data_IF_978710819779
#
_entry.id   IF_978710819779
#
_cell.length_a   1.000
_cell.length_b   1.000
_cell.length_c   1.000
_cell.angle_alpha   90.00
_cell.angle_beta   90.00
_cell.angle_gamma   90.00
#
_symmetry.space_group_name_H-M   'P 1'
#
loop_
_entity.id
_entity.type
_entity.pdbx_description
1 polymer ?
#
# COMPACT_ATOMS: atom_id res chain seq x y z
N UNK A 1 -10.45 10.70 -7.25
CA UNK A 1 -10.40 10.94 -8.64
C UNK A 1 -11.32 12.28 -8.53
N UNK A 2 -10.77 13.51 -9.62
CA UNK A 2 -11.60 15.23 -9.45
C UNK A 2 -11.51 15.21 -11.03
N UNK A 3 -12.81 15.49 -11.40
CA UNK A 3 -13.63 15.64 -12.93
C UNK A 3 -13.67 17.70 -12.84
N UNK A 4 -13.06 17.68 -13.71
CA UNK A 4 -12.37 19.54 -13.95
C UNK A 4 -14.08 19.64 -15.01
N UNK A 5 -14.66 20.88 -14.94
CA UNK A 5 -15.08 21.75 -15.83
C UNK A 5 -14.66 23.05 -16.32
N UNK A 6 -14.34 23.07 -17.66
CA UNK A 6 -13.12 24.60 -17.99
C UNK A 6 -11.83 24.15 -18.11
N UNK A 7 -11.10 23.61 -18.61
CA UNK A 7 -9.98 23.78 -19.83
C UNK A 7 -9.79 22.44 -20.53
N UNK A 8 -9.10 21.97 -21.64
CA UNK A 8 -9.00 21.25 -22.73
C UNK A 8 -8.42 20.13 -22.52
N UNK A 9 -8.69 19.27 -20.80
CA UNK A 9 -8.49 18.04 -20.45
C UNK A 9 -9.11 17.71 -19.87
N UNK A 10 -10.38 16.87 -20.95
CA UNK A 10 -11.29 16.19 -20.00
C UNK A 10 -11.21 15.10 -19.54
N UNK A 11 -10.43 15.36 -18.00
CA UNK A 11 -9.30 14.15 -18.68
C UNK A 11 -9.44 13.98 -16.05
N UNK A 12 -9.87 12.73 -15.96
CA UNK A 12 -9.21 12.19 -14.73
C UNK A 12 -8.77 12.30 -13.81
N UNK A 13 -8.57 13.34 -12.97
CA UNK A 13 -7.40 13.60 -12.33
C UNK A 13 -7.08 12.45 -11.09
N UNK A 14 -5.86 12.07 -10.74
CA UNK A 14 -5.96 11.12 -10.04
C UNK A 14 -4.72 11.33 -8.68
N UNK A 15 -4.85 11.06 -7.83
CA UNK A 15 -3.89 11.38 -6.71
C UNK A 15 -3.43 12.84 -6.62
N UNK A 16 -2.37 13.21 -6.97
CA UNK A 16 -2.10 14.40 -5.57
C UNK A 16 -2.40 15.64 -5.97
N UNK A 17 -3.05 16.02 -7.69
CA UNK A 17 -4.01 17.16 -7.90
C UNK A 17 -5.43 17.07 -7.61
N UNK A 18 -6.03 15.63 -7.61
CA UNK A 18 -7.25 15.53 -6.96
C UNK A 18 -7.34 15.58 -5.17
N UNK A 19 -6.53 15.26 -4.30
CA UNK A 19 -6.16 15.43 -3.18
C UNK A 19 -5.91 16.75 -2.56
N UNK A 20 -5.40 17.33 -3.59
CA UNK A 20 -5.36 19.26 -3.21
C UNK A 20 -6.61 19.97 -3.73
N UNK A 21 -7.35 19.56 -4.45
CA UNK A 21 -9.41 20.08 -4.66
C UNK A 21 -10.09 19.37 -3.93
N UNK A 22 -9.78 18.37 -2.65
CA UNK A 22 -10.89 17.85 -2.04
C UNK A 22 -11.21 19.22 -1.35
N UNK A 23 -10.32 20.61 -0.46
CA UNK A 23 -11.03 21.09 0.15
C UNK A 23 -11.88 22.03 -0.93
N UNK A 24 -11.63 22.30 -2.36
CA UNK A 24 -12.24 22.97 -2.96
C UNK A 24 -13.36 22.56 -4.09
N UNK A 25 -13.20 21.42 -4.06
CA UNK A 25 -14.19 20.79 -5.21
C UNK A 25 -14.95 19.57 -4.12
N UNK A 26 -15.33 19.48 -2.69
CA UNK A 26 -15.37 18.39 -2.39
C UNK A 26 -16.46 17.32 -2.74
N UNK A 27 -17.60 17.88 -3.12
CA UNK A 27 -18.96 16.75 -4.37
C UNK A 27 -18.50 16.13 -4.95
N UNK A 28 -17.06 16.37 -6.18
CA UNK A 28 -16.70 15.84 -7.06
C UNK A 28 -15.45 15.24 -7.02
N UNK A 29 -15.05 15.51 -5.91
CA UNK A 29 -13.78 14.32 -5.50
C UNK A 29 -13.65 13.13 -5.41
N UNK A 30 -13.86 12.06 -5.19
CA UNK A 30 -14.13 10.59 -5.21
C UNK A 30 -12.94 9.89 -4.72
N UNK A 31 -13.09 9.82 -3.22
CA UNK A 31 -12.42 8.23 -2.48
C UNK A 31 -12.52 7.38 -1.99
N UNK A 32 -11.82 6.39 -1.20
CA UNK A 32 -12.20 5.68 -0.62
C UNK A 32 -13.24 4.33 -1.21
N UNK A 33 -13.47 4.36 -2.44
CA UNK A 33 -15.10 3.70 -3.51
C UNK A 33 -14.38 2.63 -3.47
N UNK A 34 -13.45 1.98 -2.52
CA UNK A 34 -13.01 0.60 -2.26
C UNK A 34 -14.02 -0.49 -1.71
N UNK A 35 -14.07 0.74 -0.72
CA UNK A 35 -15.03 0.34 0.32
C UNK A 35 -16.42 0.22 0.07
N UNK A 36 -16.87 0.77 -1.10
CA UNK A 36 -17.99 0.43 -1.49
C UNK A 36 -18.18 -0.91 -2.63
N UNK A 37 -17.19 -1.77 -3.33
CA UNK A 37 -17.25 -2.82 -4.00
C UNK A 37 -18.00 -3.49 -3.36
N UNK A 38 -18.83 -4.06 -4.51
CA UNK A 38 -19.91 -5.22 -4.19
C UNK A 38 -20.76 -4.84 -2.83
N UNK A 39 -20.73 -3.67 -2.20
CA UNK A 39 -22.29 -3.20 -1.37
C UNK A 39 -23.12 -3.14 -2.02
N UNK A 40 -24.19 -3.27 -1.45
CA UNK A 40 -25.91 -2.71 -1.62
C UNK A 40 -26.09 -1.14 -0.92
N UNK A 41 -27.00 -0.79 -1.85
CA UNK A 41 -27.27 0.97 -1.43
C UNK A 41 -27.96 0.81 0.25
N UNK A 42 -28.40 -0.45 0.67
CA UNK A 42 -29.44 -0.60 2.19
C UNK A 42 -28.21 -0.84 2.80
N UNK A 43 -27.17 -1.30 2.93
CA UNK A 43 -25.78 -1.64 3.86
C UNK A 43 -26.49 -0.61 4.38
N UNK A 44 -25.88 -1.52 6.42
CA UNK A 44 -26.06 -0.35 7.30
C UNK A 44 -24.48 0.56 7.09
N UNK A 45 -23.24 -0.37 6.75
CA UNK A 45 -21.96 0.82 6.95
C UNK A 45 -22.31 1.57 5.12
N UNK A 46 -22.77 1.26 4.04
CA UNK A 46 -23.43 1.91 2.84
C UNK A 46 -23.80 3.27 3.96
N UNK A 47 -24.95 2.67 4.31
CA UNK A 47 -25.67 4.39 4.87
C UNK A 47 -24.68 5.20 6.08
N UNK A 48 -23.78 4.74 7.22
CA UNK A 48 -22.65 5.86 7.59
C UNK A 48 -22.19 5.99 6.89
N UNK A 49 -21.18 5.65 6.04
CA UNK A 49 -20.35 6.22 5.16
C UNK A 49 -20.80 7.36 4.13
N UNK A 50 -22.36 7.52 3.78
CA UNK A 50 -22.84 8.60 3.21
C UNK A 50 -23.12 9.44 3.99
N UNK A 51 -22.94 9.44 5.27
CA UNK A 51 -22.86 10.38 5.89
C UNK A 51 -21.84 11.26 6.64
N UNK A 52 -20.76 10.55 6.01
CA UNK A 52 -19.26 10.73 6.15
C UNK A 52 -18.55 11.54 4.70
N UNK A 53 -19.00 10.85 4.03
CA UNK A 53 -18.22 11.37 2.64
C UNK A 53 -18.77 12.68 2.34
N UNK A 54 -18.14 13.38 1.64
CA UNK A 54 -18.82 14.43 0.59
C UNK A 54 -19.13 14.49 -0.40
N UNK A 55 -19.22 13.12 -0.95
CA UNK A 55 -19.81 12.85 -2.65
C UNK A 55 -20.64 12.44 -2.73
N UNK A 56 -22.04 12.61 -3.87
CA UNK A 56 -22.86 12.10 -3.82
C UNK A 56 -22.93 10.52 -4.03
N UNK A 57 -23.73 9.54 -2.82
CA UNK A 57 -23.70 8.10 -3.05
C UNK A 57 -24.89 8.15 -3.99
N UNK A 58 -25.25 7.33 -4.79
CA UNK A 58 -26.74 7.25 -5.49
C UNK A 58 -26.72 5.25 -5.71
N UNK A 59 -28.04 5.16 -5.59
CA UNK A 59 -28.90 3.47 -5.93
C UNK A 59 -28.70 3.48 -7.25
N UNK A 60 -28.03 2.44 -8.11
CA UNK A 60 -28.14 1.88 -9.17
C UNK A 60 -29.40 1.00 -9.58
N UNK A 61 -29.55 0.92 -10.77
CA UNK A 61 -30.80 -0.19 -11.22
C UNK A 61 -30.94 -1.13 -10.63
N UNK A 62 -29.60 -2.06 -10.28
CA UNK A 62 -29.51 -3.33 -10.35
C UNK A 62 -29.46 -3.46 -8.59
N UNK A 63 -29.16 -2.30 -7.47
CA UNK A 63 -29.63 -1.73 -6.17
C UNK A 63 -28.34 -2.08 -5.60
N UNK A 64 -27.26 -1.66 -6.39
CA UNK A 64 -26.02 -1.62 -6.22
C UNK A 64 -25.56 -0.33 -5.23
N UNK A 65 -24.50 0.19 -5.18
CA UNK A 65 -23.85 1.05 -4.39
C UNK A 65 -23.01 1.80 -5.70
N UNK A 66 -23.55 3.06 -6.52
CA UNK A 66 -22.67 3.90 -7.21
C UNK A 66 -22.46 5.28 -6.84
N UNK A 67 -21.43 6.17 -7.25
CA UNK A 67 -21.46 7.63 -6.76
C UNK A 67 -21.47 9.00 -8.41
N UNK A 68 -21.91 9.30 -7.95
CA UNK A 68 -22.51 10.82 -8.69
C UNK A 68 -21.39 11.59 -8.55
N UNK A 69 -20.61 11.68 -10.10
CA UNK A 69 -19.62 13.18 -10.03
C UNK A 69 -20.08 14.18 -11.21
N UNK A 70 -20.42 15.24 -11.03
CA UNK A 70 -20.81 16.27 -12.73
C UNK A 70 -22.10 15.76 -13.36
N UNK A 71 -22.97 14.92 -12.61
CA UNK A 71 -24.26 14.86 -13.13
C UNK A 71 -24.57 13.16 -13.53
N UNK A 72 -22.61 12.64 -13.88
CA UNK A 72 -22.78 11.15 -13.98
C UNK A 72 -22.76 10.23 -13.28
N UNK A 73 -23.27 8.94 -13.14
CA UNK A 73 -23.04 7.83 -12.18
C UNK A 73 -22.00 7.33 -12.79
N UNK A 74 -20.83 6.53 -11.51
CA UNK A 74 -19.83 5.74 -11.72
C UNK A 74 -20.03 4.51 -10.37
N UNK A 75 -19.88 3.41 -11.71
CA UNK A 75 -19.60 2.11 -10.48
C UNK A 75 -18.15 1.98 -9.69
N UNK A 76 -18.22 1.70 -8.69
CA UNK A 76 -17.28 1.90 -7.89
C UNK A 76 -15.69 0.87 -8.83
N UNK A 77 -15.87 0.00 -9.64
CA UNK A 77 -15.32 -0.70 -10.63
C UNK A 77 -14.86 0.01 -11.76
N UNK A 78 -15.79 1.03 -12.00
CA UNK A 78 -15.00 1.89 -13.05
C UNK A 78 -14.34 3.26 -12.71
N UNK A 79 -14.35 3.33 -11.37
CA UNK A 79 -13.59 4.51 -10.89
C UNK A 79 -12.20 3.81 -10.30
N UNK A 80 -11.85 2.66 -10.17
CA UNK A 80 -11.03 1.74 -10.35
C UNK A 80 -9.99 1.49 -11.21
N UNK A 81 -10.96 1.44 -12.35
CA UNK A 81 -10.43 1.11 -13.74
C UNK A 81 -9.72 2.76 -13.93
N UNK A 82 -10.55 3.75 -13.94
CA UNK A 82 -9.59 5.18 -14.18
C UNK A 82 -8.24 5.32 -13.54
N UNK A 83 -8.60 4.72 -12.02
CA UNK A 83 -7.32 5.23 -11.15
C UNK A 83 -6.10 4.21 -12.19
N UNK A 84 -6.76 3.13 -12.33
CA UNK A 84 -5.16 1.67 -12.81
C UNK A 84 -5.22 2.30 -14.29
N UNK A 85 -6.23 3.05 -15.11
CA UNK A 85 -5.53 3.72 -16.49
C UNK A 85 -4.25 4.29 -16.18
N UNK A 86 -4.72 5.29 -15.30
CA UNK A 86 -3.98 6.71 -15.24
C UNK A 86 -2.21 6.35 -15.00
N UNK A 87 -2.73 4.85 -13.63
CA UNK A 87 -1.08 4.84 -13.45
C UNK A 87 -0.62 4.01 -14.49
N UNK A 88 -1.18 2.81 -15.43
CA UNK A 88 -0.38 2.62 -16.37
C UNK A 88 0.28 3.80 -17.58
N UNK A 89 -0.79 4.81 -17.61
CA UNK A 89 -0.59 5.85 -18.66
C UNK A 89 1.16 6.94 -17.76
N UNK A 90 0.68 6.77 -16.38
CA UNK A 90 2.48 7.21 -15.79
C UNK A 90 3.53 6.18 -16.33
N UNK A 91 3.06 4.86 -15.77
CA UNK A 91 3.91 3.79 -16.26
C UNK A 91 4.68 3.74 -17.95
N UNK A 92 3.53 3.67 -18.67
CA UNK A 92 4.11 4.13 -20.06
C UNK A 92 4.51 5.26 -20.45
N UNK A 93 4.43 6.41 -19.75
CA UNK A 93 5.09 7.94 -19.97
C UNK A 93 6.70 7.39 -19.67
N UNK A 94 6.85 6.97 -18.20
CA UNK A 94 8.12 6.43 -17.90
C UNK A 94 8.96 5.48 -18.99
N UNK A 95 8.59 4.42 -18.75
CA UNK A 95 9.43 3.39 -19.70
C UNK A 95 9.19 3.73 -20.93
N UNK A 96 8.88 5.02 -22.19
CA UNK A 96 8.70 5.20 -23.08
C UNK A 96 8.46 4.19 -24.28
N UNK A 97 7.45 3.25 -23.53
CA UNK A 97 7.08 2.10 -24.12
C UNK A 97 5.53 2.03 -23.61
N UNK A 98 4.60 1.03 -24.58
CA UNK A 98 3.32 0.73 -24.11
C UNK A 98 3.41 -0.66 -23.10
N UNK A 99 2.82 -0.50 -22.78
CA UNK A 99 2.22 -1.81 -21.23
C UNK A 99 1.52 -2.35 -21.74
N UNK A 100 1.06 -3.25 -22.43
CA UNK A 100 0.23 -4.52 -22.63
C UNK A 100 0.42 -5.31 -21.85
N UNK A 101 -0.06 -5.40 -20.52
CA UNK A 101 0.15 -6.45 -19.44
C UNK A 101 -1.67 -6.36 -19.45
N UNK A 102 -2.36 -7.27 -19.67
CA UNK A 102 -3.54 -7.63 -19.67
C UNK A 102 -3.58 -8.43 -17.76
N UNK A 103 -4.50 -7.57 -16.93
CA UNK A 103 -4.45 -8.96 -15.61
C UNK A 103 -5.19 -9.36 -15.66
N UNK A 104 -4.58 -10.64 -16.03
CA UNK A 104 -5.40 -12.10 -16.47
C UNK A 104 -5.85 -12.56 -15.04
N UNK A 105 -5.90 -12.58 -13.43
CA UNK A 105 -6.69 -12.56 -12.54
C UNK A 105 -6.40 -11.59 -11.20
N UNK A 106 -7.19 -11.88 -10.75
CA UNK A 106 -6.52 -10.81 -9.15
C UNK A 106 -6.72 -11.86 -8.22
N UNK A 107 -6.08 -13.04 -7.85
CA UNK A 107 -6.30 -13.81 -6.58
C UNK A 107 -5.06 -13.62 -5.77
N UNK A 108 -4.81 -12.55 -5.02
CA UNK A 108 -3.69 -11.93 -4.40
C UNK A 108 -4.36 -12.62 -2.92
N UNK A 109 -3.12 -12.51 -1.77
CA UNK A 109 -3.28 -12.51 -0.14
C UNK A 109 -3.51 -11.19 0.12
N UNK A 110 -4.95 -10.76 0.16
CA UNK A 110 -5.03 -9.28 0.51
C UNK A 110 -4.26 -8.82 1.67
N UNK A 111 -3.05 -9.13 2.32
CA UNK A 111 -2.37 -9.28 3.28
C UNK A 111 -0.88 -9.24 2.64
N UNK A 112 -0.74 -9.27 1.47
CA UNK A 112 0.89 -9.35 1.22
C UNK A 112 0.65 -8.01 0.08
N UNK A 113 1.34 -6.57 0.99
CA UNK A 113 1.33 -5.44 0.29
C UNK A 113 2.95 -5.47 0.70
N UNK A 114 3.06 -4.07 -0.16
CA UNK A 114 4.05 -2.94 -0.04
C UNK A 114 4.76 -3.10 1.50
N UNK A 115 3.92 -2.87 2.19
CA UNK A 115 4.19 -2.73 3.48
C UNK A 115 5.12 -4.13 4.01
N UNK A 116 4.68 -5.52 3.31
CA UNK A 116 5.40 -6.22 4.32
C UNK A 116 6.74 -6.22 4.05
N UNK A 117 7.02 -5.67 2.45
CA UNK A 117 8.79 -5.47 2.35
C UNK A 117 9.25 -4.59 3.48
N UNK A 118 8.73 -3.39 3.46
CA UNK A 118 8.89 -2.16 4.15
C UNK A 118 9.03 -3.27 5.74
N UNK A 119 8.56 -4.16 6.53
CA UNK A 119 8.25 -4.36 7.80
C UNK A 119 9.31 -5.29 8.21
N UNK A 120 9.97 -6.21 6.73
CA UNK A 120 11.02 -6.93 6.66
C UNK A 120 11.95 -6.17 6.57
N UNK A 121 12.20 -5.25 6.30
CA UNK A 121 13.14 -4.36 6.17
C UNK A 121 13.39 -3.67 7.62
N UNK A 122 12.39 -3.13 7.96
CA UNK A 122 12.03 -2.53 9.42
C UNK A 122 12.45 -3.68 10.00
N UNK A 123 12.06 -4.60 10.52
CA UNK A 123 12.80 -5.56 11.25
C UNK A 123 14.16 -5.72 11.24
N UNK A 124 14.77 -6.39 9.91
CA UNK A 124 16.14 -6.28 9.89
C UNK A 124 16.68 -4.99 10.42
N UNK A 125 16.61 -3.95 10.31
CA UNK A 125 17.02 -2.59 10.95
C UNK A 125 16.91 -2.18 12.34
N UNK A 126 16.01 -2.99 13.07
CA UNK A 126 15.78 -2.88 14.00
C UNK A 126 16.91 -4.27 14.71
N UNK A 127 17.23 -5.25 14.32
CA UNK A 127 17.60 -6.25 15.23
C UNK A 127 19.24 -6.09 14.97
N UNK A 128 19.78 -5.69 13.54
CA UNK A 128 21.09 -4.80 13.44
C UNK A 128 21.27 -4.29 14.99
N UNK A 129 20.34 -3.01 14.48
CA UNK A 129 20.55 -2.08 15.55
C UNK A 129 20.83 -2.50 17.30
N UNK A 130 19.62 -3.57 17.33
CA UNK A 130 19.78 -3.87 19.04
C UNK A 130 20.88 -5.05 19.03
N UNK A 131 21.37 -5.38 17.91
CA UNK A 131 22.63 -6.51 18.34
C UNK A 131 24.17 -5.26 18.18
N UNK A 132 23.96 -3.85 17.78
CA UNK A 132 25.09 -2.98 17.54
C UNK A 132 25.29 -2.46 18.77
N UNK A 133 23.76 -1.56 19.43
CA UNK A 133 23.77 -0.75 20.61
C UNK A 133 23.05 -1.43 21.70
N UNK A 134 22.84 -2.78 21.57
CA UNK A 134 22.25 -3.35 22.64
C UNK A 134 20.81 -2.32 23.36
N UNK A 135 20.29 -1.92 22.29
CA UNK A 135 19.04 -0.87 22.38
C UNK A 135 18.04 -1.05 21.52
N UNK A 136 16.32 -1.30 22.21
CA UNK A 136 15.88 -2.15 21.02
C UNK A 136 14.45 -0.60 21.28
N UNK A 137 14.67 -0.33 19.41
CA UNK A 137 13.92 1.08 19.14
C UNK A 137 12.65 0.59 18.94
N UNK A 138 12.02 -0.58 19.14
CA UNK A 138 10.90 -1.11 19.32
C UNK A 138 9.53 -0.17 19.86
N UNK A 139 10.10 0.09 21.08
CA UNK A 139 9.76 0.96 22.11
C UNK A 139 9.35 2.20 21.65
N UNK A 140 10.35 3.11 20.86
CA UNK A 140 10.16 4.48 20.36
C UNK A 140 9.51 4.42 19.20
N UNK A 141 8.28 5.09 19.21
CA UNK A 141 7.59 5.66 17.90
C UNK A 141 8.09 6.59 17.14
N UNK A 142 8.41 7.04 17.72
CA UNK A 142 9.68 8.15 16.49
C UNK A 142 10.79 7.83 15.99
N UNK A 143 11.54 6.80 16.62
CA UNK A 143 12.51 5.89 16.06
C UNK A 143 11.81 5.06 14.59
N UNK A 144 10.85 4.57 15.26
CA UNK A 144 10.10 3.31 14.27
C UNK A 144 9.44 4.39 13.35
N UNK A 145 9.60 5.45 13.31
CA UNK A 145 8.72 5.82 12.35
C UNK A 145 9.52 6.31 11.57
N UNK A 146 10.94 7.30 11.60
CA UNK A 146 12.05 7.43 10.86
C UNK A 146 12.78 6.14 10.30
N UNK A 147 12.79 5.14 10.54
CA UNK A 147 13.42 4.13 10.22
C UNK A 147 12.28 3.40 9.49
N UNK A 148 10.96 3.21 9.09
CA UNK A 148 9.85 3.21 8.53
C UNK A 148 10.49 4.05 6.97
N UNK A 149 10.32 5.58 7.33
CA UNK A 149 10.65 6.58 6.58
C UNK A 149 12.33 5.76 5.53
N UNK A 150 13.36 5.69 6.07
CA UNK A 150 14.35 5.11 5.78
C UNK A 150 14.14 3.84 5.53
N UNK A 151 13.67 3.23 5.30
CA UNK A 151 13.67 1.63 4.77
C UNK A 151 12.51 1.50 3.46
N UNK A 152 11.66 2.58 3.67
CA UNK A 152 11.14 2.67 1.86
C UNK A 152 11.50 3.30 1.06
N UNK A 153 12.52 4.34 1.47
CA UNK A 153 13.66 5.14 0.67
C UNK A 153 14.53 4.03 0.14
N UNK A 154 15.19 3.33 1.22
CA UNK A 154 16.21 2.22 0.75
C UNK A 154 16.02 1.21 0.15
N UNK A 155 14.36 0.85 -0.21
CA UNK A 155 13.88 -0.10 -1.17
C UNK A 155 13.52 0.44 -2.07
N UNK A 156 13.15 1.90 -2.45
CA UNK A 156 13.16 2.53 -3.80
C UNK A 156 14.81 2.57 -4.57
N UNK A 157 15.74 3.14 -3.75
CA UNK A 157 16.78 3.39 -4.20
C UNK A 157 17.34 1.65 -4.46
N UNK A 158 17.16 0.80 -3.83
CA UNK A 158 17.56 -0.79 -3.88
C UNK A 158 17.14 -1.49 -5.47
N UNK A 159 16.60 -0.97 -5.89
CA UNK A 159 15.23 -1.13 -7.04
C UNK A 159 16.55 -0.92 -8.24
N UNK A 160 16.82 0.17 -8.31
CA UNK A 160 17.84 0.64 -9.22
C UNK A 160 19.31 0.69 -8.77
N UNK A 161 19.71 0.60 -7.62
CA UNK A 161 21.11 0.42 -7.22
C UNK A 161 21.45 -0.74 -6.74
N UNK A 162 23.11 -1.13 -6.76
CA UNK A 162 23.28 -2.47 -6.27
C UNK A 162 23.29 -2.09 -4.42
N UNK A 163 23.89 -1.00 -3.77
CA UNK A 163 23.71 -0.68 -2.76
C UNK A 163 23.29 0.36 -2.44
N UNK A 164 22.76 0.81 -1.30
CA UNK A 164 22.48 1.97 -0.51
C UNK A 164 22.78 2.01 0.81
N UNK A 165 23.55 3.49 1.81
CA UNK A 165 23.12 3.60 2.91
C UNK A 165 22.81 4.32 3.26
N UNK A 166 21.87 3.83 4.46
CA UNK A 166 20.70 4.35 5.59
C UNK A 166 21.56 4.80 7.06
N UNK A 167 21.59 6.13 6.65
CA UNK A 167 21.98 6.85 7.79
C UNK A 167 21.01 8.04 8.59
N UNK A 168 20.89 7.35 9.77
CA UNK A 168 19.46 8.33 10.48
C UNK A 168 20.52 8.62 11.84
N UNK A 169 20.43 9.80 11.96
CA UNK A 169 21.34 11.19 12.76
C UNK A 169 20.21 11.14 13.77
N UNK A 170 20.83 10.86 15.14
CA UNK A 170 19.68 11.01 16.64
C UNK A 170 18.56 10.35 16.42
N UNK A 171 18.64 9.14 16.36
CA UNK A 171 17.67 8.21 16.12
C UNK A 171 17.18 7.89 17.76
N UNK A 172 18.00 7.74 18.88
CA UNK A 172 17.55 7.44 20.16
C UNK A 172 18.46 8.25 20.80
N UNK A 173 17.88 8.17 22.08
CA UNK A 173 19.15 8.64 23.33
C UNK A 173 19.45 7.47 24.05
N UNK A 174 20.53 7.43 24.84
CA UNK A 174 20.89 6.53 25.86
C UNK A 174 21.42 6.90 27.18
N UNK A 175 22.17 6.66 27.49
CA UNK A 175 22.58 6.71 29.33
C UNK A 175 24.16 7.60 28.77
N UNK A 176 24.47 6.66 27.77
CA UNK A 176 26.08 7.30 27.11
C UNK A 176 25.83 8.15 25.92
N UNK A 177 24.82 9.32 25.98
CA UNK A 177 24.30 10.73 25.00
C UNK A 177 23.15 9.90 23.23
N UNK A 178 23.70 10.80 22.69
CA UNK A 178 22.68 10.35 20.98
C UNK A 178 23.55 9.70 20.60
N UNK A 179 22.51 8.77 19.64
CA UNK A 179 22.86 7.73 19.23
C UNK A 179 22.00 7.21 17.66
N UNK A 180 23.37 7.23 16.61
CA UNK A 180 23.02 7.36 15.23
C UNK A 180 23.20 5.87 14.93
N UNK A 181 22.08 6.07 13.74
CA UNK A 181 22.07 4.59 12.88
C UNK A 181 22.86 4.81 11.63
N UNK A 182 23.83 3.98 11.33
CA UNK A 182 24.33 3.97 10.15
C UNK A 182 24.80 2.49 9.60
N UNK A 183 23.78 2.02 8.53
CA UNK A 183 23.95 0.68 7.81
C UNK A 183 24.09 0.73 6.61
N UNK A 184 25.30 0.00 5.78
CA UNK A 184 25.05 -0.07 4.44
C UNK A 184 24.41 -1.22 4.24
N UNK A 185 23.58 -0.96 3.29
CA UNK A 185 22.08 -2.43 2.97
C UNK A 185 23.30 -2.60 1.13
N UNK A 186 22.74 -4.14 1.10
CA UNK A 186 22.62 -4.59 -0.28
C UNK A 186 21.71 -4.85 -0.63
N UNK A 187 21.87 -5.09 -2.35
CA UNK A 187 20.64 -5.59 -3.02
C UNK A 187 20.64 -7.07 -2.61
N UNK A 188 21.56 -7.76 -3.05
CA UNK A 188 21.53 -9.37 -2.61
C UNK A 188 21.13 -9.44 -0.88
N UNK A 189 21.16 -8.53 -0.28
CA UNK A 189 20.51 -8.77 1.29
C UNK A 189 19.38 -8.47 1.46
N UNK A 190 18.50 -7.44 0.30
CA UNK A 190 17.38 -7.10 0.60
C UNK A 190 16.65 -7.98 0.09
N UNK A 191 16.84 -8.89 -1.29
CA UNK A 191 16.74 -9.90 -2.03
C UNK A 191 16.71 -11.28 -0.68
N UNK A 192 17.47 -11.69 -0.21
CA UNK A 192 17.48 -12.57 0.66
C UNK A 192 16.22 -12.13 1.75
N UNK A 193 16.03 -11.16 2.33
CA UNK A 193 15.04 -11.45 3.35
C UNK A 193 13.36 -10.98 3.10
N UNK A 194 13.91 -10.28 1.76
CA UNK A 194 12.41 -10.46 0.82
C UNK A 194 11.98 -12.01 -0.04
N UNK A 195 12.94 -12.74 -0.20
CA UNK A 195 12.71 -13.81 -0.75
C UNK A 195 11.72 -14.79 -0.17
N UNK A 196 10.92 -14.98 1.12
CA UNK A 196 10.04 -15.84 1.52
C UNK A 196 8.89 -14.89 1.14
N UNK A 197 8.68 -13.87 1.29
CA UNK A 197 7.74 -13.14 0.66
C UNK A 197 7.42 -13.44 -1.28
N UNK A 198 8.59 -13.00 -1.48
CA UNK A 198 8.49 -13.13 -3.38
C UNK A 198 7.82 -14.75 -3.46
N UNK A 199 8.76 -15.83 -2.80
CA UNK A 199 7.93 -17.24 -2.82
C UNK A 199 6.66 -17.15 -2.49
N UNK A 200 6.40 -16.69 -2.08
CA UNK A 200 4.85 -16.40 -1.32
C UNK A 200 3.80 -16.11 -2.60
N UNK A 201 4.27 -14.84 -3.20
CA UNK A 201 4.13 -14.79 -4.67
C UNK A 201 3.87 -15.36 -5.74
N UNK A 202 4.61 -16.40 -5.86
CA UNK A 202 4.78 -17.38 -6.92
C UNK A 202 3.97 -18.18 -6.49
N UNK A 203 3.41 -18.71 -5.50
CA UNK A 203 2.77 -19.98 -5.30
C UNK A 203 0.80 -19.63 -5.68
N UNK A 204 0.74 -20.18 -6.59
CA UNK A 204 -0.52 -20.32 -6.86
C UNK A 204 -1.44 -21.42 -5.63
N UNK A 205 -2.63 -20.26 -5.15
CA UNK A 205 -3.17 -20.06 -3.71
C UNK A 205 -3.74 -22.03 -3.75
N UNK A 206 -2.92 -22.57 -2.78
CA UNK A 206 -3.91 -23.64 -2.17
C UNK A 206 -3.95 -23.04 -0.63
N UNK A 207 -5.35 -22.52 -0.46
CA UNK A 207 -5.73 -22.30 1.12
C UNK A 207 -5.58 -23.40 1.65
N UNK A 208 -4.90 -23.64 3.06
CA UNK A 208 -5.63 -24.73 4.28
C UNK A 208 -5.29 -23.85 5.46
N UNK A 209 -5.91 -23.11 6.30
CA UNK A 209 -5.49 -22.84 7.40
C UNK A 209 -5.72 -24.37 7.97
N UNK A 210 -4.28 -24.58 8.79
CA UNK A 210 -4.53 -25.70 9.71
C UNK A 210 -3.72 -25.10 10.53
N UNK A 211 -4.43 -24.14 11.82
CA UNK A 211 -3.98 -24.46 13.29
C UNK A 211 -4.33 -26.15 13.56
N UNK A 212 -3.33 -26.61 14.14
CA UNK A 212 -3.59 -28.31 14.31
C UNK A 212 -2.11 -28.72 15.24
N UNK A 213 -2.70 -28.28 16.24
CA UNK A 213 -1.53 -28.78 17.81
C UNK A 213 -1.08 -29.90 17.46
N UNK A 214 0.10 -29.81 16.99
CA UNK A 214 1.15 -31.50 17.52
C UNK A 214 1.18 -31.60 18.48
N UNK A 215 0.00 -33.03 18.55
CA UNK A 215 0.24 -33.62 20.48
C UNK A 215 0.89 -34.78 19.70
N UNK A 216 2.15 -35.12 20.37
CA UNK A 216 3.22 -35.58 20.67
C UNK A 216 2.12 -37.30 20.90
N UNK A 217 2.31 -38.16 20.38
CA UNK A 217 2.41 -39.63 20.98
C UNK A 217 2.25 -40.93 19.26
N UNK A 218 3.60 -41.39 19.45
CA UNK A 218 3.69 -42.73 19.83
C UNK A 218 4.36 -43.72 19.05
N UNK A 219 5.45 -44.30 19.32
CA UNK A 219 6.53 -44.86 18.86
C UNK A 219 6.09 -46.39 18.76
N UNK A 220 6.85 -46.72 17.87
CA UNK A 220 6.93 -48.68 17.80
C UNK A 220 5.60 -49.45 17.15
N UNK A 221 6.14 -50.05 16.36
CA UNK A 221 6.31 -51.27 15.86
C UNK A 221 7.31 -51.56 14.68
#
# INVERSE_FOLDING_TARGET
MCFHHGRQERGAACWYPAKRQVVTNPTNTIFGTKHLIGRRFNDPQTQKEMKIVPFKIVKAPNGDVWVEANGQQYSPSQIGAFVLTKMKEIAEAYLGKSVTKEVKATNGDTFLGGEDFDNALLDFLVNEFKRTESIDLSKDRLALQRLREAAEKAKIELSSTSQTEINLPFITVDAFGVKHLNITLTRSKFEALVNNLIERTKAPGDGNGKEGTAHDHDKNV
#
